data_IF_237698808870
#
_entry.id   IF_237698808870
#
_cell.length_a   1.000
_cell.length_b   1.000
_cell.length_c   1.000
_cell.angle_alpha   90.00
_cell.angle_beta   90.00
_cell.angle_gamma   90.00
#
_symmetry.space_group_name_H-M   'P 1'
#
loop_
_entity.id
_entity.type
_entity.pdbx_description
1 polymer ?
#
# COMPACT_ATOMS: atom_id res chain seq x y z
N UNK A 1 -57.38 -3.38 134.61
CA UNK A 1 -56.50 -3.67 134.17
C UNK A 1 -56.77 -3.32 132.39
N UNK A 2 -56.16 -2.76 131.72
CA UNK A 2 -56.14 -2.24 130.33
C UNK A 2 -57.32 -1.27 130.10
N UNK A 3 -56.85 -0.46 128.81
CA UNK A 3 -57.34 0.77 128.38
C UNK A 3 -57.66 0.03 127.23
N UNK A 4 -59.04 0.54 126.31
CA UNK A 4 -59.51 0.77 125.05
C UNK A 4 -59.26 2.46 124.67
N UNK A 5 -58.48 2.53 124.23
CA UNK A 5 -58.50 4.13 123.87
C UNK A 5 -58.68 3.95 121.92
N UNK A 6 -60.15 4.62 121.46
CA UNK A 6 -60.36 4.86 120.43
C UNK A 6 -59.31 5.66 119.89
N UNK A 7 -58.60 5.52 118.70
CA UNK A 7 -58.03 5.81 117.61
C UNK A 7 -58.85 6.49 116.19
N UNK A 8 -59.61 7.68 115.78
CA UNK A 8 -59.24 8.09 114.90
C UNK A 8 -59.72 7.85 113.46
N UNK A 9 -61.05 8.03 112.68
CA UNK A 9 -60.92 7.93 110.94
C UNK A 9 -60.18 8.31 109.97
N UNK A 10 -59.44 9.16 110.80
CA UNK A 10 -58.93 10.76 109.42
C UNK A 10 -58.20 10.09 109.10
N UNK A 11 -57.07 8.98 109.04
CA UNK A 11 -55.89 8.44 108.71
C UNK A 11 -56.34 7.58 107.64
N UNK A 12 -57.53 6.84 107.23
CA UNK A 12 -57.49 6.28 106.19
C UNK A 12 -57.51 7.17 104.20
N UNK A 13 -58.39 8.12 104.72
CA UNK A 13 -58.50 9.09 103.54
C UNK A 13 -57.42 9.67 103.05
N UNK A 14 -56.20 10.22 104.02
CA UNK A 14 -54.81 10.19 103.80
C UNK A 14 -54.00 9.34 103.31
N UNK A 15 -54.34 7.97 103.54
CA UNK A 15 -53.58 7.12 102.91
C UNK A 15 -54.01 6.84 101.36
N UNK A 16 -55.30 6.70 101.11
CA UNK A 16 -56.04 6.48 99.98
C UNK A 16 -55.77 7.25 99.00
N UNK A 17 -55.31 9.01 99.30
CA UNK A 17 -55.01 9.96 98.71
C UNK A 17 -53.37 9.79 98.41
N UNK A 18 -52.39 9.57 98.96
CA UNK A 18 -51.34 9.08 99.42
C UNK A 18 -51.28 8.19 98.26
N UNK A 19 -52.09 7.00 98.03
CA UNK A 19 -51.97 5.80 97.21
C UNK A 19 -51.92 6.56 95.88
N UNK A 20 -53.08 7.13 95.70
CA UNK A 20 -53.83 7.58 94.13
C UNK A 20 -52.39 8.35 93.75
N UNK A 21 -51.44 9.24 94.54
CA UNK A 21 -50.48 9.77 94.17
C UNK A 21 -49.24 9.13 93.53
N UNK A 22 -49.01 7.83 94.87
CA UNK A 22 -48.24 7.20 94.34
C UNK A 22 -48.23 6.49 92.98
N UNK A 23 -49.72 5.89 92.91
CA UNK A 23 -50.06 5.34 91.47
C UNK A 23 -49.57 6.17 90.40
N UNK A 24 -50.35 7.03 90.46
CA UNK A 24 -49.93 8.46 89.44
C UNK A 24 -48.77 8.42 89.01
N UNK A 25 -47.67 8.72 90.20
CA UNK A 25 -46.13 9.14 90.19
C UNK A 25 -45.65 7.44 89.47
N UNK A 26 -45.95 6.53 89.57
CA UNK A 26 -45.67 5.30 88.96
C UNK A 26 -46.24 5.16 87.46
N UNK A 27 -47.40 5.38 87.38
CA UNK A 27 -47.86 5.80 86.16
C UNK A 27 -46.86 6.85 84.90
N UNK A 28 -46.54 8.01 85.61
CA UNK A 28 -45.62 8.75 85.10
C UNK A 28 -44.28 8.34 84.85
N UNK A 29 -43.74 7.83 85.70
CA UNK A 29 -42.94 7.31 85.94
C UNK A 29 -42.41 6.14 84.69
N UNK A 30 -43.62 5.16 84.64
CA UNK A 30 -43.44 4.01 83.62
C UNK A 30 -43.89 4.89 82.10
N UNK A 31 -44.31 6.11 82.28
CA UNK A 31 -44.73 6.59 80.59
C UNK A 31 -43.07 7.41 80.79
N UNK A 32 -42.17 7.72 81.35
CA UNK A 32 -41.31 8.42 80.92
C UNK A 32 -40.16 7.44 81.20
N UNK A 33 -40.27 6.40 81.16
CA UNK A 33 -39.19 5.13 81.00
C UNK A 33 -39.60 4.45 79.31
N UNK A 34 -41.03 4.29 79.38
CA UNK A 34 -40.35 4.58 77.79
C UNK A 34 -40.22 5.17 76.98
N UNK A 35 -40.82 6.45 76.97
CA UNK A 35 -40.42 7.61 75.91
C UNK A 35 -38.67 7.87 76.34
N UNK A 36 -38.30 7.55 77.38
CA UNK A 36 -36.48 7.22 77.09
C UNK A 36 -36.38 6.15 75.93
N UNK A 37 -36.98 4.84 76.16
CA UNK A 37 -36.68 3.69 75.50
C UNK A 37 -36.88 4.55 73.98
N UNK A 38 -38.24 4.58 73.75
CA UNK A 38 -38.61 5.42 72.14
C UNK A 38 -37.41 6.32 71.76
N UNK A 39 -37.03 7.33 72.40
CA UNK A 39 -35.67 8.31 72.34
C UNK A 39 -34.56 7.64 71.89
N UNK A 40 -34.12 6.66 72.97
CA UNK A 40 -32.99 6.01 72.53
C UNK A 40 -33.08 4.74 71.59
N UNK A 41 -33.99 4.62 70.86
CA UNK A 41 -34.22 3.42 70.11
C UNK A 41 -34.32 4.14 68.92
N UNK A 42 -34.81 5.30 68.76
CA UNK A 42 -34.87 6.61 67.42
C UNK A 42 -33.53 6.86 67.51
N UNK A 43 -32.70 7.21 68.73
CA UNK A 43 -31.31 7.44 68.44
C UNK A 43 -30.33 6.74 67.49
N UNK A 44 -30.35 5.42 68.30
CA UNK A 44 -30.04 4.06 67.61
C UNK A 44 -30.43 3.96 66.16
N UNK A 45 -31.37 4.01 65.95
CA UNK A 45 -31.83 3.70 64.38
C UNK A 45 -31.25 5.08 63.63
N UNK A 46 -31.51 5.71 64.19
CA UNK A 46 -30.60 7.50 63.29
C UNK A 46 -29.08 6.90 63.11
N UNK A 47 -28.29 6.54 63.98
CA UNK A 47 -26.65 6.56 64.28
C UNK A 47 -26.57 5.19 63.17
N UNK A 48 -27.67 4.35 63.04
CA UNK A 48 -27.29 2.75 62.41
C UNK A 48 -27.26 3.30 60.92
N UNK A 49 -28.63 4.09 60.14
CA UNK A 49 -28.30 4.63 59.19
C UNK A 49 -27.53 5.71 58.49
N UNK A 50 -26.79 6.61 59.53
CA UNK A 50 -25.39 7.50 59.21
C UNK A 50 -24.71 6.68 59.13
N UNK A 51 -24.34 5.62 59.75
CA UNK A 51 -23.41 4.72 59.95
C UNK A 51 -23.13 3.96 58.28
N UNK A 52 -24.65 3.48 58.36
CA UNK A 52 -24.50 2.48 56.68
C UNK A 52 -24.33 3.66 55.76
N UNK A 53 -24.80 5.36 55.44
CA UNK A 53 -24.55 5.70 54.35
C UNK A 53 -23.20 6.43 54.69
N UNK A 54 -22.34 6.48 55.48
CA UNK A 54 -20.94 6.82 55.18
C UNK A 54 -20.23 5.34 54.66
N UNK A 55 -20.44 4.24 54.95
CA UNK A 55 -20.07 3.12 54.58
C UNK A 55 -20.24 3.45 52.77
N UNK A 56 -21.64 2.96 52.66
CA UNK A 56 -21.72 3.04 51.13
C UNK A 56 -21.32 4.53 50.61
N UNK A 57 -20.53 5.69 50.91
CA UNK A 57 -20.18 6.50 50.30
C UNK A 57 -18.37 6.18 50.24
N UNK A 58 -18.00 5.64 51.30
CA UNK A 58 -16.82 5.41 51.14
C UNK A 58 -16.47 3.96 50.46
N UNK A 59 -17.21 3.05 50.06
CA UNK A 59 -17.38 2.07 49.12
C UNK A 59 -17.31 2.64 47.67
N UNK A 60 -18.39 3.55 47.54
CA UNK A 60 -18.57 4.54 46.25
C UNK A 60 -16.98 5.38 46.10
N UNK A 61 -16.84 6.14 47.01
CA UNK A 61 -15.21 6.78 46.46
C UNK A 61 -14.29 5.55 46.43
N UNK A 62 -14.07 4.46 46.78
CA UNK A 62 -13.33 3.48 46.04
C UNK A 62 -13.69 3.11 45.21
N UNK A 63 -14.91 2.88 44.48
CA UNK A 63 -14.93 2.99 43.15
C UNK A 63 -14.55 3.34 42.19
N UNK A 64 -15.23 4.85 42.93
CA UNK A 64 -14.71 6.20 42.01
C UNK A 64 -13.29 6.28 41.56
N UNK A 65 -12.22 5.83 42.97
CA UNK A 65 -10.88 5.94 42.40
C UNK A 65 -10.80 4.84 41.83
N UNK A 66 -10.86 3.57 41.92
CA UNK A 66 -10.27 2.80 41.34
C UNK A 66 -10.86 2.71 39.54
N UNK A 67 -12.06 3.76 39.02
CA UNK A 67 -12.25 3.93 38.19
C UNK A 67 -11.34 4.64 37.21
N UNK A 68 -11.02 5.72 37.86
CA UNK A 68 -9.66 6.86 37.72
C UNK A 68 -9.08 6.71 37.55
N UNK A 69 -8.57 5.49 38.27
CA UNK A 69 -6.73 5.00 38.04
C UNK A 69 -6.74 3.63 36.56
N UNK A 70 -7.94 3.17 36.22
CA UNK A 70 -8.15 2.03 34.83
C UNK A 70 -8.32 3.36 34.04
N UNK A 71 -8.32 4.46 33.91
CA UNK A 71 -9.26 5.68 33.09
C UNK A 71 -7.93 6.13 32.66
N UNK A 72 -6.97 6.43 33.97
CA UNK A 72 -5.69 7.01 33.70
C UNK A 72 -4.83 6.13 33.04
N UNK A 73 -4.92 4.80 33.56
CA UNK A 73 -3.51 3.74 32.56
C UNK A 73 -4.27 3.57 31.10
N UNK A 74 -5.31 3.55 30.98
CA UNK A 74 -6.05 3.35 29.42
C UNK A 74 -5.24 4.93 29.16
N UNK A 75 -5.78 5.96 29.61
CA UNK A 75 -5.24 7.18 28.37
C UNK A 75 -3.63 7.28 28.47
N UNK A 76 -2.72 6.34 29.01
CA UNK A 76 -1.24 6.59 29.42
C UNK A 76 -1.05 5.30 28.20
N UNK A 77 -2.02 4.14 28.15
CA UNK A 77 -1.63 3.04 27.51
C UNK A 77 -2.18 3.81 25.62
N UNK A 78 -2.76 4.62 25.31
CA UNK A 78 -3.68 5.02 24.01
C UNK A 78 -2.60 6.13 23.56
N UNK A 79 -1.89 6.90 25.31
CA UNK A 79 -0.89 7.86 24.59
C UNK A 79 0.24 7.06 23.83
N UNK A 80 0.98 6.37 24.41
CA UNK A 80 1.75 5.50 24.41
C UNK A 80 1.51 4.61 22.34
N UNK A 81 0.36 3.99 22.46
CA UNK A 81 0.27 3.26 21.07
C UNK A 81 0.11 4.63 20.13
N UNK A 82 -0.21 5.86 20.26
CA UNK A 82 0.03 7.54 19.61
C UNK A 82 1.42 7.65 19.42
N UNK A 83 2.00 8.03 20.28
CA UNK A 83 3.21 8.33 20.30
C UNK A 83 4.10 6.79 19.12
N UNK A 84 3.75 5.04 19.21
CA UNK A 84 4.53 4.59 18.71
C UNK A 84 4.04 4.39 17.03
N UNK A 85 2.52 4.82 16.90
CA UNK A 85 1.80 4.96 15.21
C UNK A 85 2.72 6.46 15.11
N UNK A 86 2.92 7.53 15.78
CA UNK A 86 3.75 8.72 15.05
C UNK A 86 5.78 8.36 14.79
N UNK A 87 5.79 7.55 15.52
CA UNK A 87 7.13 7.01 15.09
C UNK A 87 7.17 6.38 13.74
N UNK A 88 6.23 5.43 13.73
CA UNK A 88 6.01 4.47 12.65
C UNK A 88 5.84 5.30 11.35
N UNK A 89 4.90 6.07 11.28
CA UNK A 89 4.81 7.01 10.26
C UNK A 89 5.81 7.63 9.58
N UNK A 90 6.79 8.12 10.25
CA UNK A 90 8.30 8.87 10.49
C UNK A 90 9.00 8.15 10.12
N UNK A 91 9.29 6.86 10.04
CA UNK A 91 9.76 5.89 9.48
C UNK A 91 9.17 5.53 8.07
N UNK A 92 8.19 5.14 7.77
CA UNK A 92 7.28 5.35 6.60
C UNK A 92 8.15 5.95 5.77
N UNK A 93 8.00 7.41 6.17
CA UNK A 93 7.99 8.67 5.02
C UNK A 93 9.14 8.79 4.88
N UNK A 94 10.34 8.30 5.73
CA UNK A 94 11.59 8.24 5.37
C UNK A 94 12.08 7.03 4.26
N UNK A 95 11.85 6.07 4.84
CA UNK A 95 11.53 4.87 3.72
C UNK A 95 10.85 5.55 2.28
N UNK A 96 9.99 6.03 1.96
CA UNK A 96 9.15 6.91 0.75
C UNK A 96 10.36 7.37 0.30
N UNK A 97 10.94 8.25 0.90
CA UNK A 97 11.49 8.96 0.31
C UNK A 97 12.75 8.88 -0.05
N UNK A 98 13.30 7.69 0.37
CA UNK A 98 14.72 6.99 0.01
C UNK A 98 14.01 6.51 -1.10
N UNK A 99 13.10 5.72 -1.25
CA UNK A 99 13.01 4.79 -2.27
C UNK A 99 12.68 5.96 -3.43
N UNK A 100 11.71 6.85 -3.59
CA UNK A 100 11.76 7.40 -4.39
C UNK A 100 12.97 8.08 -4.87
N UNK A 101 14.06 8.51 -4.18
CA UNK A 101 15.00 8.79 -4.84
C UNK A 101 15.88 8.08 -5.20
N UNK A 102 15.94 6.76 -4.99
CA UNK A 102 16.43 5.65 -5.51
C UNK A 102 16.28 5.30 -6.68
N UNK A 103 14.61 5.10 -7.05
CA UNK A 103 13.86 5.18 -8.17
C UNK A 103 14.57 6.95 -9.10
N UNK A 104 14.44 7.67 -8.76
CA UNK A 104 14.95 8.59 -10.07
C UNK A 104 16.18 8.47 -10.27
N UNK A 105 17.27 8.28 -9.63
CA UNK A 105 18.42 7.87 -9.48
C UNK A 105 18.77 6.93 -10.36
N UNK A 106 18.07 5.66 -10.44
CA UNK A 106 17.89 5.01 -11.32
C UNK A 106 17.45 5.48 -12.92
N UNK A 107 16.56 6.12 -12.84
CA UNK A 107 15.76 6.88 -13.92
C UNK A 107 17.31 7.65 -15.04
N UNK A 108 17.70 8.27 -13.96
CA UNK A 108 18.10 9.45 -14.83
C UNK A 108 19.70 8.78 -14.95
N UNK A 109 20.30 7.51 -14.43
CA UNK A 109 21.21 6.91 -14.64
C UNK A 109 20.79 5.72 -16.05
N UNK A 110 19.96 5.33 -16.33
CA UNK A 110 19.45 5.14 -17.57
C UNK A 110 18.95 6.28 -18.72
N UNK A 111 18.88 7.41 -18.44
CA UNK A 111 19.01 8.42 -19.47
C UNK A 111 20.28 9.11 -19.83
N UNK A 112 21.20 9.30 -18.37
CA UNK A 112 22.45 9.34 -19.02
C UNK A 112 23.84 8.14 -19.99
N UNK A 113 23.31 6.96 -19.67
CA UNK A 113 23.78 5.86 -20.48
C UNK A 113 23.20 5.98 -21.73
N UNK A 114 21.58 5.97 -22.28
CA UNK A 114 21.53 6.28 -23.55
C UNK A 114 21.80 7.82 -23.97
N UNK A 115 21.33 8.67 -23.31
CA UNK A 115 22.43 9.95 -24.37
C UNK A 115 24.07 9.55 -24.34
N UNK A 116 24.49 9.07 -23.55
CA UNK A 116 26.37 8.44 -24.04
C UNK A 116 26.27 7.62 -25.08
N UNK A 117 25.79 6.85 -25.08
CA UNK A 117 25.01 5.90 -26.12
C UNK A 117 25.01 6.18 -27.48
N UNK A 118 23.95 7.53 -27.51
CA UNK A 118 24.08 8.18 -28.69
C UNK A 118 24.95 9.41 -28.91
N UNK A 119 25.55 10.04 -28.14
CA UNK A 119 26.68 10.85 -28.30
C UNK A 119 27.88 10.26 -28.72
N UNK A 120 27.93 8.74 -28.14
CA UNK A 120 29.09 7.99 -28.63
C UNK A 120 28.76 7.38 -30.32
N UNK A 121 27.60 6.97 -30.44
CA UNK A 121 27.63 6.72 -31.82
C UNK A 121 27.40 7.61 -32.65
N UNK A 122 26.66 8.77 -32.45
CA UNK A 122 26.81 9.96 -33.07
C UNK A 122 28.60 10.89 -33.38
N UNK A 123 29.36 10.67 -32.50
CA UNK A 123 30.63 10.68 -32.90
C UNK A 123 31.61 9.41 -33.63
N UNK A 124 31.46 8.54 -33.66
CA UNK A 124 31.55 7.28 -34.41
C UNK A 124 31.25 7.60 -35.74
N UNK A 125 30.12 7.94 -36.38
CA UNK A 125 29.63 8.36 -37.26
C UNK A 125 29.65 9.46 -37.99
N UNK A 126 30.37 10.14 -37.47
CA UNK A 126 30.59 11.57 -37.25
C UNK A 126 32.31 11.41 -37.84
N UNK A 127 33.09 10.47 -37.38
CA UNK A 127 34.39 10.26 -37.68
C UNK A 127 34.59 9.55 -38.58
N UNK A 128 33.82 8.19 -39.20
CA UNK A 128 33.86 7.40 -39.94
C UNK A 128 33.25 8.48 -41.47
N UNK A 129 32.73 9.03 -41.31
CA UNK A 129 32.26 10.15 -42.89
C UNK A 129 33.60 10.79 -43.09
N UNK A 130 34.13 11.49 -41.98
CA UNK A 130 35.41 12.27 -42.02
C UNK A 130 36.46 11.59 -42.70
N UNK A 131 36.61 10.05 -42.15
CA UNK A 131 37.59 9.16 -42.60
C UNK A 131 37.53 9.09 -44.15
N UNK A 132 36.19 8.54 -45.09
CA UNK A 132 35.84 8.54 -46.04
C UNK A 132 36.10 10.04 -46.98
N UNK A 133 35.85 10.80 -46.59
CA UNK A 133 36.18 12.03 -47.15
C UNK A 133 37.72 12.38 -46.85
N UNK A 134 38.36 12.31 -46.40
CA UNK A 134 39.82 12.09 -46.39
C UNK A 134 40.80 11.45 -47.08
N UNK A 135 39.79 9.79 -47.13
CA UNK A 135 40.50 8.87 -47.95
C UNK A 135 40.25 9.01 -49.36
N UNK A 136 39.14 9.65 -49.88
CA UNK A 136 38.73 10.08 -50.94
C UNK A 136 39.70 11.28 -51.41
N UNK A 137 40.06 12.15 -51.18
CA UNK A 137 40.68 13.19 -50.99
C UNK A 137 41.84 12.38 -51.48
N UNK A 138 42.38 11.88 -50.58
CA UNK A 138 43.52 10.84 -51.02
C UNK A 138 43.90 10.31 -52.38
N UNK A 139 42.89 9.80 -52.57
CA UNK A 139 43.02 8.87 -53.53
C UNK A 139 42.55 9.68 -54.87
N UNK A 140 42.09 10.70 -54.89
CA UNK A 140 42.11 11.92 -55.74
C UNK A 140 43.72 12.13 -56.30
N UNK A 141 44.01 12.99 -55.27
CA UNK A 141 45.51 13.41 -54.97
C UNK A 141 46.14 12.22 -55.84
N UNK A 142 46.46 11.14 -55.41
CA UNK A 142 46.96 9.96 -55.60
C UNK A 142 47.09 9.63 -57.49
N UNK A 143 45.75 10.03 -58.26
CA UNK A 143 45.77 9.94 -59.47
C UNK A 143 46.23 11.12 -60.53
N UNK A 144 45.70 12.29 -59.39
CA UNK A 144 46.41 13.53 -60.14
C UNK A 144 48.09 13.49 -59.93
N UNK A 145 48.51 12.94 -59.04
CA UNK A 145 49.46 12.54 -59.62
C UNK A 145 50.75 11.58 -60.40
N UNK A 146 49.56 10.35 -60.42
CA UNK A 146 49.81 9.37 -61.67
C UNK A 146 49.79 9.98 -62.81
N UNK A 147 48.68 10.99 -63.06
CA UNK A 147 48.82 11.28 -64.53
C UNK A 147 49.42 12.16 -64.95
N UNK A 148 50.30 13.48 -63.63
CA UNK A 148 51.61 14.11 -63.65
C UNK A 148 52.68 13.18 -63.95
N UNK A 149 53.13 12.02 -63.40
CA UNK A 149 54.22 11.42 -63.87
C UNK A 149 54.12 10.59 -64.56
N UNK A 150 53.23 10.34 -65.16
CA UNK A 150 52.98 9.55 -66.72
C UNK A 150 53.22 10.52 -67.92
N UNK A 151 52.85 11.62 -68.09
CA UNK A 151 53.04 12.48 -68.58
C UNK A 151 54.56 13.23 -68.51
N UNK A 152 54.65 13.41 -67.53
CA UNK A 152 56.17 13.65 -67.50
C UNK A 152 57.32 12.49 -68.41
N UNK A 153 57.14 11.28 -68.07
CA UNK A 153 57.42 10.52 -68.72
C UNK A 153 57.35 10.10 -70.36
N UNK A 154 56.38 10.27 -70.86
CA UNK A 154 56.18 10.62 -71.74
C UNK A 154 57.18 11.80 -72.83
N UNK A 155 56.87 12.68 -72.10
CA UNK A 155 57.69 13.91 -72.92
C UNK A 155 59.25 13.33 -72.48
N UNK A 156 59.37 13.36 -71.95
CA UNK A 156 61.25 12.38 -71.73
C UNK A 156 61.00 11.09 -72.98
N UNK A 157 60.40 10.25 -72.89
CA UNK A 157 61.13 9.82 -73.83
C UNK A 157 61.05 10.18 -75.42
N UNK A 158 59.82 10.93 -75.55
CA UNK A 158 59.69 11.33 -77.19
C UNK A 158 61.18 12.57 -77.29
N UNK A 159 61.70 12.67 -76.37
CA UNK A 159 63.11 13.45 -76.74
C UNK A 159 64.20 12.82 -76.27
N UNK A 160 63.83 11.59 -75.42
CA UNK A 160 64.92 10.67 -76.04
C UNK A 160 64.80 9.57 -77.67
N UNK A 161 63.65 9.60 -78.24
CA UNK A 161 63.96 8.91 -79.34
C UNK A 161 64.60 10.34 -80.41
N UNK A 162 63.64 11.50 -80.41
CA UNK A 162 64.60 12.83 -81.01
C UNK A 162 66.36 12.35 -81.40
N UNK A 163 66.85 12.05 -80.16
CA UNK A 163 68.03 12.26 -80.23
C UNK A 163 68.89 10.66 -80.88
N UNK A 164 67.96 9.30 -80.15
CA UNK A 164 68.70 8.33 -81.29
C UNK A 164 68.87 8.34 -82.68
N UNK A 165 67.24 9.10 -83.53
CA UNK A 165 67.15 9.62 -84.71
C UNK A 165 68.38 10.09 -85.20
N UNK A 166 69.25 10.50 -84.40
CA UNK A 166 70.57 11.01 -84.78
C UNK A 166 71.50 11.06 -85.23
N UNK A 167 71.81 9.77 -84.29
CA UNK A 167 72.51 8.80 -84.12
C UNK A 167 73.13 7.07 -84.28
N UNK A 168 73.41 6.70 -85.63
CA UNK A 168 73.94 5.59 -85.67
C UNK A 168 73.95 4.35 -86.53
N UNK A 169 74.97 3.94 -87.21
CA UNK A 169 75.40 2.28 -88.36
C UNK A 169 76.74 2.65 -88.56
N UNK A 170 77.86 1.29 -88.38
CA UNK A 170 77.52 0.09 -88.63
C UNK A 170 79.07 -0.47 -88.15
N UNK A 171 79.15 -1.64 -88.06
CA UNK A 171 80.07 -2.60 -88.38
C UNK A 171 80.30 -3.71 -87.53
N UNK A 172 79.84 -5.14 -88.27
CA UNK A 172 79.75 -6.69 -87.46
C UNK A 172 79.75 -7.60 -88.70
N UNK A 173 81.03 -8.42 -89.15
CA UNK A 173 81.17 -9.46 -90.14
C UNK A 173 82.37 -10.31 -90.31
N UNK A 174 82.32 -11.19 -89.12
CA UNK A 174 83.16 -12.44 -89.18
C UNK A 174 83.77 -12.96 -87.87
N UNK A 175 83.04 -11.92 -87.05
CA UNK A 175 82.83 -12.57 -85.55
C UNK A 175 81.58 -13.87 -85.12
N UNK A 176 80.71 -13.58 -86.41
CA UNK A 176 79.57 -13.78 -86.39
C UNK A 176 79.15 -15.43 -86.14
N UNK A 177 80.67 -16.48 -87.15
CA UNK A 177 80.47 -18.15 -87.17
C UNK A 177 81.02 -18.54 -85.41
N UNK A 178 82.10 -18.16 -85.22
CA UNK A 178 82.39 -18.22 -83.91
C UNK A 178 81.13 -18.08 -82.25
N UNK A 179 80.89 -16.54 -82.72
CA UNK A 179 79.47 -16.01 -82.54
C UNK A 179 78.51 -17.38 -82.64
N UNK A 180 78.08 -18.13 -83.50
CA UNK A 180 77.02 -18.86 -84.02
C UNK A 180 76.95 -19.93 -82.75
N UNK A 181 78.36 -20.44 -82.66
CA UNK A 181 78.18 -21.49 -81.60
C UNK A 181 78.03 -21.40 -80.27
N UNK A 182 78.71 -19.88 -79.60
CA UNK A 182 78.99 -19.56 -78.48
C UNK A 182 77.33 -18.46 -78.32
N UNK A 183 76.56 -18.27 -79.55
CA UNK A 183 75.59 -17.80 -79.75
C UNK A 183 74.30 -18.88 -79.47
N UNK A 184 74.73 -20.37 -80.04
CA UNK A 184 73.57 -21.26 -79.77
C UNK A 184 73.75 -21.83 -78.33
N UNK A 185 74.88 -21.59 -77.56
CA UNK A 185 75.12 -22.01 -76.39
C UNK A 185 74.71 -20.61 -75.46
N UNK A 186 74.45 -19.81 -76.20
CA UNK A 186 74.44 -18.46 -74.82
C UNK A 186 72.38 -18.49 -75.14
N UNK A 187 72.34 -18.90 -76.03
CA UNK A 187 70.99 -19.12 -76.47
C UNK A 187 70.04 -19.57 -75.87
N UNK A 188 70.64 -21.04 -75.36
CA UNK A 188 70.29 -22.01 -74.38
C UNK A 188 70.05 -21.62 -73.09
N UNK A 189 71.38 -21.10 -72.66
CA UNK A 189 71.76 -20.60 -71.42
C UNK A 189 70.45 -19.48 -70.95
N UNK A 190 70.35 -18.14 -72.61
CA UNK A 190 69.09 -17.04 -72.69
C UNK A 190 67.92 -18.07 -72.17
N UNK A 191 67.68 -18.92 -72.31
CA UNK A 191 66.36 -19.50 -72.38
C UNK A 191 66.49 -19.79 -70.79
N UNK A 192 67.70 -20.93 -70.53
CA UNK A 192 67.41 -21.47 -69.16
C UNK A 192 67.71 -20.92 -68.15
N UNK A 193 68.59 -19.47 -68.02
CA UNK A 193 68.66 -19.16 -67.07
C UNK A 193 67.86 -18.19 -66.31
N UNK A 194 66.99 -17.41 -67.55
CA UNK A 194 65.78 -16.73 -66.91
C UNK A 194 64.64 -18.01 -66.03
N UNK A 195 64.22 -18.98 -66.94
CA UNK A 195 63.36 -20.24 -65.97
C UNK A 195 64.25 -20.74 -65.33
N UNK A 196 65.32 -20.62 -64.87
CA UNK A 196 65.79 -21.01 -63.50
C UNK A 196 66.05 -20.07 -62.45
N UNK A 197 66.03 -19.18 -63.14
CA UNK A 197 65.96 -17.46 -61.70
C UNK A 197 64.54 -17.53 -61.62
N UNK A 198 63.36 -17.94 -62.83
CA UNK A 198 62.15 -17.65 -62.31
C UNK A 198 61.60 -18.82 -61.83
N UNK A 199 62.61 -19.78 -61.30
CA UNK A 199 61.75 -21.08 -60.39
C UNK A 199 62.35 -21.12 -58.91
N UNK A 200 63.65 -20.26 -59.07
CA UNK A 200 64.39 -19.58 -58.00
C UNK A 200 63.12 -18.64 -57.18
N UNK A 201 62.69 -17.89 -58.39
CA UNK A 201 61.80 -16.59 -57.53
C UNK A 201 60.55 -17.36 -57.06
N UNK A 202 60.04 -18.36 -57.76
CA UNK A 202 58.42 -18.65 -57.55
C UNK A 202 58.35 -19.93 -56.36
N UNK A 203 59.59 -20.36 -56.45
CA UNK A 203 59.83 -21.09 -55.02
C UNK A 203 60.35 -20.17 -53.85
N UNK A 204 60.74 -19.08 -53.49
CA UNK A 204 60.84 -18.18 -52.90
C UNK A 204 59.38 -17.03 -52.91
N UNK A 205 59.09 -17.08 -53.73
CA UNK A 205 57.44 -16.46 -53.31
C UNK A 205 56.53 -17.50 -52.97
N UNK A 206 56.28 -18.38 -53.14
CA UNK A 206 55.30 -19.93 -52.47
C UNK A 206 56.09 -20.09 -51.07
N UNK A 207 57.16 -19.98 -50.71
CA UNK A 207 57.24 -20.05 -49.10
C UNK A 207 57.50 -18.66 -48.22
N UNK A 208 57.19 -18.07 -49.05
CA UNK A 208 56.78 -16.31 -48.28
C UNK A 208 55.42 -16.57 -48.02
N UNK A 209 54.81 -17.00 -49.10
CA UNK A 209 53.20 -17.10 -49.30
C UNK A 209 53.15 -17.82 -48.49
N UNK A 210 53.14 -19.27 -47.76
CA UNK A 210 53.18 -20.27 -46.59
C UNK A 210 53.42 -19.44 -45.56
N UNK A 211 54.46 -19.16 -45.47
CA UNK A 211 54.77 -18.16 -44.40
C UNK A 211 53.61 -16.96 -44.33
N UNK A 212 52.80 -16.21 -44.66
CA UNK A 212 52.17 -15.32 -44.70
C UNK A 212 50.93 -16.09 -44.16
N UNK A 213 50.37 -16.91 -44.92
CA UNK A 213 49.22 -17.86 -44.64
C UNK A 213 49.05 -18.54 -43.15
N UNK A 214 50.66 -19.23 -42.91
CA UNK A 214 50.57 -19.09 -41.10
C UNK A 214 50.10 -18.31 -39.99
N UNK A 215 50.84 -16.88 -40.38
CA UNK A 215 51.14 -15.60 -39.79
C UNK A 215 49.64 -15.42 -39.41
N UNK A 216 49.07 -15.53 -40.75
CA UNK A 216 47.20 -15.04 -40.95
C UNK A 216 46.59 -16.16 -40.09
N UNK A 217 46.61 -17.39 -40.26
CA UNK A 217 45.85 -18.43 -39.19
C UNK A 217 46.13 -18.09 -37.83
N UNK A 218 47.66 -18.00 -37.84
CA UNK A 218 47.93 -17.82 -36.43
C UNK A 218 46.92 -16.66 -35.40
N UNK A 219 47.29 -15.39 -36.46
CA UNK A 219 46.52 -14.11 -36.12
C UNK A 219 44.95 -13.96 -35.50
N UNK A 220 44.80 -15.02 -36.67
CA UNK A 220 42.81 -15.47 -36.56
C UNK A 220 42.53 -16.40 -35.47
N UNK A 221 43.43 -17.52 -34.91
CA UNK A 221 43.54 -18.41 -34.06
C UNK A 221 43.11 -17.18 -32.65
N UNK A 222 44.01 -16.42 -32.43
CA UNK A 222 44.68 -15.37 -31.39
C UNK A 222 42.85 -14.66 -31.03
N UNK A 223 43.00 -14.46 -32.57
CA UNK A 223 41.76 -13.46 -31.87
C UNK A 223 40.52 -13.93 -31.88
N UNK A 224 39.88 -14.92 -32.64
CA UNK A 224 38.68 -16.07 -32.07
C UNK A 224 38.83 -16.66 -31.07
N UNK A 225 40.39 -16.66 -29.73
CA UNK A 225 40.39 -16.92 -28.72
C UNK A 225 39.36 -15.59 -27.97
N UNK A 226 40.54 -14.39 -28.10
CA UNK A 226 40.66 -13.49 -27.49
C UNK A 226 38.71 -13.21 -27.24
N UNK A 227 37.70 -13.36 -28.29
CA UNK A 227 36.65 -13.17 -28.70
C UNK A 227 35.71 -14.06 -27.92
N UNK A 228 36.40 -15.54 -28.23
CA UNK A 228 35.71 -16.75 -27.17
C UNK A 228 35.50 -16.32 -25.60
N UNK A 229 36.79 -15.85 -25.02
CA UNK A 229 36.82 -15.49 -23.38
C UNK A 229 36.33 -14.44 -23.69
N UNK A 230 36.18 -13.60 -24.25
CA UNK A 230 35.20 -12.18 -23.83
C UNK A 230 33.49 -12.75 -23.85
N UNK A 231 32.92 -13.47 -24.40
CA UNK A 231 31.55 -14.38 -24.75
C UNK A 231 31.82 -15.16 -23.64
N UNK A 232 32.46 -16.05 -23.43
CA UNK A 232 32.58 -16.55 -21.89
C UNK A 232 32.22 -15.79 -20.83
N UNK A 233 32.72 -14.69 -20.62
CA UNK A 233 32.47 -13.72 -19.07
C UNK A 233 31.65 -13.12 -19.36
N UNK A 234 30.97 -12.51 -20.23
CA UNK A 234 29.75 -12.04 -20.54
C UNK A 234 28.60 -13.06 -20.42
N UNK A 235 28.61 -14.39 -20.70
CA UNK A 235 27.88 -15.67 -19.72
C UNK A 235 27.67 -15.42 -18.78
N UNK A 236 28.91 -15.45 -18.11
CA UNK A 236 29.13 -15.80 -16.60
C UNK A 236 28.36 -14.46 -16.16
N UNK A 237 28.02 -13.38 -16.60
CA UNK A 237 27.68 -11.92 -15.85
C UNK A 237 26.10 -12.22 -15.81
N UNK A 238 25.79 -12.35 -17.26
CA UNK A 238 24.22 -13.14 -17.36
C UNK A 238 23.81 -14.15 -16.66
N UNK A 239 24.51 -15.03 -16.21
CA UNK A 239 24.30 -16.05 -15.72
C UNK A 239 23.76 -15.88 -14.53
N UNK A 240 24.99 -14.83 -13.54
CA UNK A 240 24.65 -13.82 -12.30
C UNK A 240 23.41 -13.49 -12.24
N UNK A 241 23.04 -11.94 -13.60
CA UNK A 241 22.00 -11.31 -13.51
C UNK A 241 20.88 -12.32 -13.36
N UNK A 242 20.78 -13.69 -14.22
CA UNK A 242 19.89 -14.18 -13.78
C UNK A 242 19.23 -14.93 -12.64
N UNK A 243 20.56 -15.07 -11.73
CA UNK A 243 20.43 -15.92 -10.18
C UNK A 243 20.04 -14.66 -9.55
N UNK A 244 20.22 -13.77 -9.78
CA UNK A 244 19.89 -12.39 -9.07
C UNK A 244 17.90 -11.78 -9.30
N UNK A 245 17.84 -11.85 -10.61
CA UNK A 245 16.87 -11.70 -10.65
C UNK A 245 15.61 -12.91 -10.40
N UNK A 246 16.04 -14.68 -10.41
CA UNK A 246 15.34 -15.33 -9.59
C UNK A 246 15.18 -14.99 -8.56
N UNK A 247 16.31 -15.07 -7.92
CA UNK A 247 16.15 -14.23 -6.12
C UNK A 247 15.32 -13.12 -5.74
N UNK A 248 15.22 -12.43 -6.41
CA UNK A 248 14.50 -11.34 -6.42
C UNK A 248 12.94 -11.87 -6.68
N UNK A 249 12.67 -12.49 -7.74
CA UNK A 249 11.66 -13.07 -8.08
C UNK A 249 10.95 -13.97 -6.40
N UNK A 250 11.50 -14.82 -6.40
CA UNK A 250 11.18 -15.50 -5.06
C UNK A 250 10.94 -14.76 -3.79
N UNK A 251 11.87 -13.84 -3.37
CA UNK A 251 10.90 -12.64 -2.09
C UNK A 251 10.09 -12.30 -2.62
N UNK A 252 9.76 -11.64 -3.69
CA UNK A 252 8.53 -10.76 -4.28
C UNK A 252 7.34 -11.57 -4.15
N UNK A 253 7.62 -12.78 -4.38
CA UNK A 253 6.76 -13.91 -4.41
C UNK A 253 5.99 -14.34 -2.89
N UNK A 254 7.37 -14.35 -2.20
CA UNK A 254 6.98 -14.90 -0.82
C UNK A 254 6.65 -13.57 0.03
N UNK A 255 6.73 -12.44 -0.39
CA UNK A 255 6.04 -11.02 0.36
C UNK A 255 4.48 -10.94 -0.06
N UNK A 256 4.39 -11.19 -1.43
CA UNK A 256 2.74 -11.32 -2.18
C UNK A 256 1.95 -12.36 -1.46
N UNK A 257 2.43 -13.53 -1.00
CA UNK A 257 2.12 -14.27 -0.04
C UNK A 257 1.44 -14.14 1.58
N UNK A 258 2.64 -13.34 1.94
CA UNK A 258 2.54 -13.31 3.17
C UNK A 258 1.59 -11.94 3.51
N UNK A 259 1.59 -11.41 2.59
CA UNK A 259 0.39 -10.02 2.48
C UNK A 259 -0.87 -10.22 2.23
N UNK A 260 -1.11 -11.71 1.55
CA UNK A 260 -2.04 -12.44 1.00
C UNK A 260 -2.87 -13.00 2.33
N UNK A 261 -2.20 -13.78 3.09
CA UNK A 261 -2.29 -14.37 4.61
C UNK A 261 -2.75 -13.20 5.64
N UNK A 262 -2.00 -12.35 5.51
CA UNK A 262 -2.47 -11.03 6.73
C UNK A 262 -3.88 -10.31 6.21
N UNK A 263 -3.97 -10.29 4.80
CA UNK A 263 -5.44 -9.88 4.61
C UNK A 263 -6.26 -11.10 4.76
N UNK A 264 -6.33 -12.04 4.81
CA UNK A 264 -7.21 -12.59 5.20
C UNK A 264 -7.27 -12.82 6.19
N UNK A 265 -6.48 -13.07 7.18
CA UNK A 265 -6.69 -12.50 8.46
C UNK A 265 -7.23 -11.70 9.22
N UNK A 266 -7.02 -10.24 8.90
CA UNK A 266 -7.98 -9.56 8.95
C UNK A 266 -9.16 -9.34 8.51
N UNK A 267 -9.50 -9.76 7.48
CA UNK A 267 -11.17 -10.02 6.80
C UNK A 267 -11.78 -10.96 7.64
N UNK A 268 -11.14 -12.32 8.65
CA UNK A 268 -11.07 -13.04 9.08
C UNK A 268 -11.62 -12.39 10.37
N UNK A 269 -11.18 -11.46 10.92
CA UNK A 269 -10.98 -10.86 12.35
C UNK A 269 -12.42 -9.78 11.98
N UNK A 270 -12.74 -8.64 10.97
CA UNK A 270 -13.44 -7.84 10.83
C UNK A 270 -15.17 -9.09 10.75
N UNK A 271 -14.52 -10.03 9.76
CA UNK A 271 -16.56 -10.78 10.27
C UNK A 271 -16.89 -11.02 11.29
N UNK A 272 -15.61 -11.75 12.39
CA UNK A 272 -16.18 -12.23 13.51
C UNK A 272 -16.42 -11.05 14.57
N UNK A 273 -16.12 -10.34 14.36
CA UNK A 273 -16.13 -8.67 15.23
C UNK A 273 -17.60 -8.25 14.73
N UNK A 274 -18.02 -8.48 13.58
CA UNK A 274 -19.40 -8.18 12.53
C UNK A 274 -20.60 -8.80 12.95
N UNK A 275 -19.68 -10.30 13.26
CA UNK A 275 -21.02 -11.30 13.84
C UNK A 275 -21.55 -11.62 15.56
N UNK A 276 -20.01 -10.59 16.35
CA UNK A 276 -20.33 -10.30 17.58
C UNK A 276 -21.37 -8.81 17.99
N UNK A 277 -20.67 -8.12 17.25
CA UNK A 277 -21.76 -6.61 16.86
C UNK A 277 -23.31 -6.82 16.79
N UNK A 278 -23.60 -8.01 15.73
CA UNK A 278 -25.07 -8.22 15.28
C UNK A 278 -25.65 -9.09 16.46
N UNK A 279 -24.55 -10.25 17.20
CA UNK A 279 -25.34 -10.41 18.13
C UNK A 279 -25.72 -9.65 19.55
N UNK A 280 -24.44 -8.99 19.46
CA UNK A 280 -24.96 -7.61 20.94
C UNK A 280 -26.42 -6.98 20.49
N UNK A 281 -26.35 -6.51 19.40
CA UNK A 281 -27.50 -5.84 18.68
C UNK A 281 -28.83 -6.87 18.29
N UNK A 282 -28.99 -7.99 18.60
CA UNK A 282 -30.05 -8.55 18.38
C UNK A 282 -30.41 -8.89 19.83
N UNK A 283 -29.65 -9.28 20.75
CA UNK A 283 -29.70 -9.56 22.53
C UNK A 283 -29.91 -8.00 23.49
N UNK A 284 -30.29 -6.99 22.66
CA UNK A 284 -30.30 -5.45 23.27
C UNK A 284 -31.72 -5.06 22.63
N UNK A 285 -31.98 -5.45 20.98
CA UNK A 285 -33.26 -5.40 20.91
C UNK A 285 -34.28 -6.19 21.67
N UNK A 286 -33.81 -7.36 21.74
CA UNK A 286 -34.95 -8.24 22.91
C UNK A 286 -34.57 -7.82 23.86
N UNK A 287 -33.47 -7.28 24.71
CA UNK A 287 -33.85 -6.84 26.17
C UNK A 287 -34.88 -5.83 25.86
N UNK A 288 -35.07 -4.77 25.09
CA UNK A 288 -35.88 -3.43 24.92
C UNK A 288 -37.08 -3.90 24.58
N UNK A 289 -37.27 -4.55 23.82
CA UNK A 289 -38.90 -5.10 24.09
C UNK A 289 -39.21 -5.99 25.19
N UNK A 290 -38.35 -6.22 25.67
CA UNK A 290 -38.96 -7.07 26.93
C UNK A 290 -39.00 -5.97 27.80
N UNK A 291 -38.67 -5.03 28.06
CA UNK A 291 -38.56 -4.13 29.20
C UNK A 291 -40.01 -3.44 28.70
N UNK A 292 -39.75 -2.83 27.12
CA UNK A 292 -41.10 -2.02 26.94
C UNK A 292 -42.44 -2.77 27.48
N UNK A 293 -42.37 -4.42 26.97
CA UNK A 293 -43.73 -5.28 27.21
C UNK A 293 -43.90 -5.36 28.58
N UNK A 294 -42.59 -5.94 29.39
CA UNK A 294 -42.93 -5.65 30.92
C UNK A 294 -43.47 -4.09 31.29
N UNK A 295 -43.20 -2.92 31.13
CA UNK A 295 -43.61 -1.86 31.33
C UNK A 295 -45.85 -1.79 30.89
N UNK A 296 -45.63 -2.00 29.87
CA UNK A 296 -46.87 -2.21 29.12
C UNK A 296 -48.00 -2.91 30.25
N UNK A 297 -47.58 -4.41 30.77
CA UNK A 297 -48.37 -5.19 31.35
C UNK A 297 -48.10 -4.79 32.77
N UNK A 298 -47.15 -3.74 33.64
CA UNK A 298 -47.27 -3.01 34.56
C UNK A 298 -48.19 -1.91 34.28
N UNK A 299 -48.58 -1.13 33.37
CA UNK A 299 -49.68 -0.16 32.71
C UNK A 299 -51.00 -0.94 32.61
N UNK A 300 -51.22 -1.85 32.46
CA UNK A 300 -52.53 -2.71 32.36
C UNK A 300 -52.70 -3.11 33.57
N UNK A 301 -51.86 -3.40 34.53
CA UNK A 301 -52.11 -4.25 36.08
C UNK A 301 -52.58 -2.84 36.77
N UNK A 302 -51.95 -1.77 36.45
CA UNK A 302 -52.23 -0.09 37.14
C UNK A 302 -53.60 0.21 37.21
N UNK A 303 -54.12 0.04 35.84
CA UNK A 303 -55.33 0.07 35.20
C UNK A 303 -56.50 -0.47 36.05
N UNK A 304 -56.30 -2.10 35.67
CA UNK A 304 -56.91 -3.03 36.37
C UNK A 304 -57.30 -2.68 38.26
N UNK A 305 -56.45 -2.12 38.71
CA UNK A 305 -56.15 -2.21 40.60
C UNK A 305 -57.35 -0.91 40.64
N UNK A 306 -57.15 0.46 39.49
CA UNK A 306 -57.61 1.84 39.04
C UNK A 306 -58.86 1.48 39.24
N UNK A 307 -59.84 0.34 37.93
CA UNK A 307 -60.43 -0.01 38.49
C UNK A 307 -61.74 -0.63 39.14
N UNK A 308 -60.90 -1.39 40.27
CA UNK A 308 -61.38 -1.93 41.51
C UNK A 308 -61.88 -0.72 42.60
N UNK A 309 -60.94 0.60 42.17
CA UNK A 309 -61.03 1.15 43.86
C UNK A 309 -62.54 2.22 43.53
N UNK A 310 -62.76 2.73 45.03
CA UNK A 310 -64.09 3.37 44.97
C UNK A 310 -63.70 5.36 44.34
N UNK A 311 -64.52 5.53 43.75
CA UNK A 311 -64.73 6.73 43.67
C UNK A 311 -64.07 7.86 45.02
N UNK A 312 -64.05 7.73 45.83
CA UNK A 312 -63.44 7.96 47.16
C UNK A 312 -61.69 8.28 46.52
N UNK A 313 -61.99 6.59 47.05
CA UNK A 313 -60.35 6.27 46.95
C UNK A 313 -59.31 6.80 45.51
N UNK A 314 -60.16 6.44 43.96
CA UNK A 314 -59.72 7.77 43.03
C UNK A 314 -59.54 9.07 43.10
N UNK A 315 -60.32 9.21 43.67
CA UNK A 315 -60.11 10.89 43.85
C UNK A 315 -58.80 11.10 45.03
N UNK A 316 -58.75 10.92 46.06
CA UNK A 316 -57.72 10.96 46.93
C UNK A 316 -56.17 10.14 46.15
N UNK A 317 -56.49 8.96 45.62
CA UNK A 317 -55.23 8.92 44.58
C UNK A 317 -54.75 9.74 43.78
N UNK A 318 -55.43 10.21 43.14
CA UNK A 318 -55.39 11.87 41.75
C UNK A 318 -54.71 12.86 42.83
N UNK A 319 -55.26 13.11 43.77
CA UNK A 319 -54.85 14.23 44.53
C UNK A 319 -53.79 13.93 45.59
N UNK A 320 -53.23 12.67 46.05
CA UNK A 320 -51.93 12.24 46.04
C UNK A 320 -51.08 12.56 44.86
N UNK A 321 -51.25 11.74 43.91
CA UNK A 321 -50.24 11.76 42.44
C UNK A 321 -49.72 13.40 41.89
N UNK A 322 -50.58 13.98 42.38
CA UNK A 322 -50.52 15.88 42.30
C UNK A 322 -50.29 16.37 42.61
N UNK A 323 -49.68 15.93 44.01
CA UNK A 323 -49.21 16.56 44.92
C UNK A 323 -47.70 15.85 44.69
N UNK A 324 -47.50 14.65 44.47
CA UNK A 324 -46.01 14.30 44.43
C UNK A 324 -45.90 14.76 42.79
N UNK A 325 -46.80 15.09 41.98
CA UNK A 325 -45.97 15.63 41.10
C UNK A 325 -45.85 17.56 41.23
N UNK A 326 -46.52 18.20 41.93
CA UNK A 326 -46.13 19.52 42.35
C UNK A 326 -44.91 19.40 43.13
N UNK A 327 -44.64 18.43 43.87
CA UNK A 327 -43.28 18.52 44.40
C UNK A 327 -42.17 17.99 43.94
N UNK A 328 -42.22 16.90 43.13
CA UNK A 328 -40.70 16.62 41.63
C UNK A 328 -40.81 18.07 40.91
N UNK A 329 -41.98 18.86 40.28
CA UNK A 329 -41.55 19.86 39.43
C UNK A 329 -41.32 20.91 40.62
N UNK A 330 -41.48 21.06 41.72
CA UNK A 330 -40.94 22.18 42.88
C UNK A 330 -39.05 21.71 43.05
N UNK A 331 -39.04 20.07 42.82
CA UNK A 331 -37.42 19.67 43.59
C UNK A 331 -37.08 19.81 42.09
N UNK A 332 -37.36 20.05 40.93
CA UNK A 332 -36.67 20.29 39.67
C UNK A 332 -36.29 21.82 39.10
N UNK A 333 -37.46 22.51 39.80
CA UNK A 333 -37.23 23.84 39.91
C UNK A 333 -36.07 24.68 40.75
N UNK A 334 -36.48 24.02 42.20
CA UNK A 334 -35.13 23.91 42.96
C UNK A 334 -33.40 23.97 42.65
N UNK A 335 -33.96 22.93 42.00
CA UNK A 335 -32.66 22.14 41.32
C UNK A 335 -31.54 23.44 39.91
N UNK A 336 -32.85 23.97 39.70
CA UNK A 336 -32.61 24.46 38.25
C UNK A 336 -32.26 25.98 38.82
N UNK A 337 -32.49 26.73 39.82
CA UNK A 337 -32.03 27.54 40.76
C UNK A 337 -30.98 27.60 40.95
N UNK A 338 -30.72 26.64 41.96
CA UNK A 338 -29.18 26.27 42.48
C UNK A 338 -28.44 26.18 41.64
N UNK A 339 -28.37 25.87 39.86
CA UNK A 339 -27.55 26.13 38.89
C UNK A 339 -27.33 26.71 38.28
N UNK A 340 -28.49 27.90 38.78
CA UNK A 340 -28.43 29.92 38.28
C UNK A 340 -27.82 30.66 39.61
N UNK A 341 -28.04 30.15 40.41
CA UNK A 341 -27.30 31.10 41.80
C UNK A 341 -26.04 30.60 41.76
N UNK A 342 -25.16 29.75 41.40
CA UNK A 342 -23.60 29.50 41.31
C UNK A 342 -23.01 29.88 39.77
N UNK A 343 -24.34 30.28 39.14
CA UNK A 343 -23.28 31.37 38.15
C UNK A 343 -23.22 33.20 38.10
N UNK A 344 -23.46 33.68 39.42
CA UNK A 344 -23.76 34.64 39.70
C UNK A 344 -22.34 35.59 39.98
N UNK A 345 -21.66 34.89 38.76
CA UNK A 345 -19.92 35.25 38.84
C UNK A 345 -19.32 35.95 37.55
N UNK A 346 -19.52 37.07 36.89
CA UNK A 346 -19.32 37.93 35.92
C UNK A 346 -19.60 37.54 34.51
N UNK A 347 -19.99 39.34 34.28
CA UNK A 347 -20.36 39.91 33.19
C UNK A 347 -20.47 39.03 31.77
N UNK A 348 -21.42 39.75 31.23
CA UNK A 348 -21.45 40.07 29.49
C UNK A 348 -22.42 39.39 28.48
N UNK A 349 -23.74 40.09 28.34
CA UNK A 349 -24.59 39.62 26.82
C UNK A 349 -25.64 38.75 26.98
N UNK A 350 -27.08 39.57 26.35
CA UNK A 350 -28.29 38.31 26.26
C UNK A 350 -28.10 37.60 24.79
N UNK A 351 -28.44 36.39 25.21
CA UNK A 351 -28.50 35.17 24.10
C UNK A 351 -29.68 34.84 24.64
N UNK A 352 -31.01 35.31 23.94
CA UNK A 352 -32.25 34.33 23.21
C UNK A 352 -31.93 33.11 22.87
N UNK A 353 -33.13 32.25 23.10
CA UNK A 353 -33.37 31.06 22.59
C UNK A 353 -32.12 29.72 23.62
N UNK A 354 -33.14 28.93 24.43
CA UNK A 354 -33.73 27.78 24.18
C UNK A 354 -34.08 26.92 25.03
N UNK A 355 -35.44 27.43 25.56
CA UNK A 355 -36.92 26.78 26.35
C UNK A 355 -38.25 26.53 25.93
N UNK A 356 -37.81 26.36 24.42
CA UNK A 356 -39.78 26.47 23.96
C UNK A 356 -40.02 24.76 24.12
N UNK A 357 -40.80 24.67 25.18
CA UNK A 357 -41.79 23.46 25.44
C UNK A 357 -42.40 23.51 24.20
N UNK A 358 -42.26 22.07 23.71
CA UNK A 358 -43.41 21.64 22.90
C UNK A 358 -44.79 20.70 23.69
N UNK A 359 -45.95 21.97 23.58
CA UNK A 359 -47.14 21.46 23.23
C UNK A 359 -47.48 20.80 22.19
N UNK A 360 -47.19 19.85 22.00
CA UNK A 360 -48.06 18.86 20.99
C UNK A 360 -49.87 18.76 21.01
N UNK A 361 -50.42 19.51 20.12
CA UNK A 361 -51.55 19.43 20.20
C UNK A 361 -51.99 17.80 19.08
N UNK A 362 -52.26 17.49 19.15
CA UNK A 362 -53.11 16.06 18.41
C UNK A 362 -54.11 16.17 17.80
N UNK A 363 -54.88 15.95 16.91
CA UNK A 363 -55.97 15.40 16.13
C UNK A 363 -55.88 14.13 15.87
N UNK A 364 -56.75 13.29 16.72
CA UNK A 364 -57.03 11.64 16.24
C UNK A 364 -57.67 11.86 14.89
N UNK A 365 -57.35 10.74 14.22
CA UNK A 365 -58.69 9.84 13.35
C UNK A 365 -57.84 8.82 12.57
N UNK A 366 -57.96 7.81 13.24
CA UNK A 366 -58.67 6.03 12.64
C UNK A 366 -57.72 5.48 11.88
N UNK A 367 -57.46 4.22 12.31
CA UNK A 367 -57.50 3.05 11.60
C UNK A 367 -57.14 2.79 10.12
N UNK A 368 -55.99 1.75 10.15
CA UNK A 368 -56.36 0.54 9.36
C UNK A 368 -54.93 -0.08 9.54
N UNK A 369 -54.57 -1.44 10.13
CA UNK A 369 -53.58 -2.28 9.59
C UNK A 369 -53.84 -2.67 8.07
N UNK A 370 -52.16 -2.80 7.25
CA UNK A 370 -52.05 -4.17 6.92
C UNK A 370 -50.38 -3.43 6.49
N UNK A 371 -49.47 -4.83 6.77
CA UNK A 371 -48.13 -4.48 6.10
C UNK A 371 -48.21 -4.75 4.42
N UNK A 372 -47.85 -4.39 3.72
CA UNK A 372 -47.29 -5.04 2.28
C UNK A 372 -46.21 -4.65 1.91
N UNK A 373 -44.96 -5.18 1.92
CA UNK A 373 -43.80 -5.28 0.88
C UNK A 373 -44.18 -5.08 -0.88
N UNK A 374 -44.05 -3.70 -1.19
CA UNK A 374 -43.09 -3.88 -2.66
C UNK A 374 -42.30 -2.37 -2.85
N UNK A 375 -41.14 -2.71 -3.25
CA UNK A 375 -40.32 -2.82 -4.36
C UNK A 375 -40.95 -1.74 -5.83
N UNK A 376 -40.06 -1.61 -6.21
CA UNK A 376 -39.80 -0.68 -7.68
C UNK A 376 -39.40 0.48 -7.60
N UNK A 377 -37.70 0.19 -7.81
CA UNK A 377 -37.30 0.24 -9.37
C UNK A 377 -38.04 1.34 -10.22
N UNK A 378 -37.49 2.74 -10.43
CA UNK A 378 -37.95 3.66 -11.67
C UNK A 378 -36.68 4.84 -11.94
N UNK A 379 -36.21 4.26 -13.01
CA UNK A 379 -35.54 5.17 -14.19
C UNK A 379 -36.61 6.29 -14.45
N UNK A 380 -35.87 7.82 -14.10
CA UNK A 380 -36.39 8.39 -15.16
C UNK A 380 -35.39 9.64 -15.48
N UNK A 381 -34.70 9.95 -16.33
CA UNK A 381 -33.94 11.23 -16.94
C UNK A 381 -33.46 12.49 -16.43
N UNK A 382 -32.45 12.83 -16.73
CA UNK A 382 -31.71 13.94 -17.06
C UNK A 382 -32.27 15.62 -16.15
N UNK A 383 -31.32 16.15 -16.03
CA UNK A 383 -30.65 17.80 -16.62
C UNK A 383 -30.37 18.38 -15.87
N UNK A 384 -28.96 18.29 -15.28
CA UNK A 384 -27.85 19.47 -15.13
C UNK A 384 -27.43 20.11 -13.41
N UNK A 385 -26.66 20.38 -12.97
CA UNK A 385 -25.30 20.89 -13.56
C UNK A 385 -24.09 19.73 -12.89
N UNK A 386 -22.71 20.10 -14.00
CA UNK A 386 -21.68 19.37 -12.91
C UNK A 386 -21.12 20.17 -12.42
N UNK A 387 -20.62 19.20 -11.03
CA UNK A 387 -19.51 19.74 -10.21
C UNK A 387 -18.15 18.98 -10.58
N UNK A 388 -17.24 19.51 -10.38
CA UNK A 388 -15.86 19.94 -11.31
C UNK A 388 -14.88 18.78 -10.42
N UNK A 389 -15.21 17.87 -9.46
CA UNK A 389 -14.53 17.58 -8.79
C UNK A 389 -14.81 15.50 -8.61
N UNK A 390 -15.33 15.39 -9.35
CA UNK A 390 -15.54 13.49 -9.50
C UNK A 390 -15.27 12.81 -10.94
N UNK A 391 -13.78 13.29 -10.89
CA UNK A 391 -13.30 12.36 -12.00
C UNK A 391 -12.10 11.59 -12.10
N UNK A 392 -12.24 10.62 -10.91
CA UNK A 392 -11.17 9.94 -10.90
C UNK A 392 -12.13 8.32 -9.88
N UNK A 393 -12.62 7.71 -10.84
CA UNK A 393 -12.94 5.92 -10.56
C UNK A 393 -13.58 5.56 -11.73
N UNK A 394 -12.93 5.36 -12.65
CA UNK A 394 -13.51 4.55 -13.65
C UNK A 394 -12.27 3.68 -13.96
N UNK A 395 -12.74 2.13 -13.38
CA UNK A 395 -12.61 1.06 -14.22
C UNK A 395 -12.12 0.92 -15.40
N UNK A 396 -10.30 0.39 -15.48
CA UNK A 396 -9.78 -0.34 -17.04
C UNK A 396 -10.38 -1.45 -16.93
N UNK A 397 -10.90 -1.97 -18.37
CA UNK A 397 -11.16 -3.21 -18.48
C UNK A 397 -10.08 -3.37 -19.67
N UNK A 398 -9.69 -4.64 -19.85
CA UNK A 398 -8.79 -5.08 -20.51
C UNK A 398 -9.47 -4.94 -21.69
N UNK A 399 -8.53 -4.49 -22.58
CA UNK A 399 -8.48 -4.56 -24.52
C UNK A 399 -7.00 -5.07 -24.59
N UNK A 400 -6.95 -6.59 -24.75
CA UNK A 400 -5.63 -7.15 -25.85
C UNK A 400 -6.19 -7.04 -27.11
N UNK A 401 -5.55 -6.79 -28.13
CA UNK A 401 -5.86 -6.31 -30.35
C UNK A 401 -4.51 -5.94 -30.12
N UNK A 402 -3.29 -7.05 -30.40
CA UNK A 402 -2.50 -6.61 -31.84
C UNK A 402 -3.37 -6.10 -32.94
N UNK A 403 -2.67 -5.18 -33.43
CA UNK A 403 -2.60 -4.40 -34.75
C UNK A 403 -1.64 -4.21 -35.64
N UNK A 404 -0.69 -4.84 -36.11
CA UNK A 404 0.70 -4.52 -37.22
C UNK A 404 -0.30 -3.92 -38.22
N UNK A 405 0.61 -2.53 -38.56
CA UNK A 405 0.15 -1.97 -39.52
C UNK A 405 1.15 -1.89 -40.95
N UNK A 406 0.85 -2.73 -41.78
CA UNK A 406 1.76 -2.79 -43.18
C UNK A 406 1.17 -2.85 -44.11
N UNK A 407 0.71 -1.61 -44.97
CA UNK A 407 1.30 -1.14 -46.35
C UNK A 407 0.12 -2.57 -47.16
N UNK A 408 -1.02 -2.50 -47.54
CA UNK A 408 -1.78 -2.95 -48.57
C UNK A 408 -1.46 -2.22 -49.90
N UNK A 409 -0.60 -2.65 -51.13
CA UNK A 409 -0.34 -2.75 -52.26
C UNK A 409 -0.79 -3.86 -53.23
N UNK A 410 -2.20 -3.33 -53.77
CA UNK A 410 -2.39 -4.02 -55.13
C UNK A 410 -2.09 -5.71 -55.35
N UNK A 411 -3.15 -6.74 -55.59
CA UNK A 411 -3.49 -8.04 -55.92
C UNK A 411 -3.29 -7.83 -57.45
N UNK A 412 -2.71 -9.26 -57.57
CA UNK A 412 -3.86 -10.37 -58.74
C UNK A 412 -3.22 -11.68 -58.34
N UNK A 413 -4.47 -12.60 -58.16
CA UNK A 413 -4.58 -14.02 -59.27
C UNK A 413 -4.00 -14.69 -59.12
N UNK A 414 -4.42 -15.90 -58.90
CA UNK A 414 -3.70 -17.57 -59.27
C UNK A 414 -3.15 -18.34 -58.25
N UNK A 415 -4.16 -18.97 -58.11
CA UNK A 415 -4.08 -20.36 -57.08
C UNK A 415 -3.43 -21.32 -58.50
N UNK A 416 -2.61 -22.20 -58.16
CA UNK A 416 -3.25 -24.00 -57.92
C UNK A 416 -1.63 -24.45 -57.46
N UNK A 417 -2.96 -25.41 -56.21
CA UNK A 417 -1.96 -27.24 -56.36
C UNK A 417 -0.67 -27.41 -55.89
N UNK A 418 -0.63 -27.75 -55.14
CA UNK A 418 0.36 -29.54 -54.70
C UNK A 418 1.47 -29.61 -55.02
N UNK A 419 2.49 -30.23 -53.79
CA UNK A 419 3.32 -31.16 -53.87
C UNK A 419 3.89 -31.52 -52.65
N UNK A 420 3.16 -32.66 -52.09
CA UNK A 420 4.15 -33.11 -50.84
C UNK A 420 6.04 -33.43 -51.20
N UNK A 421 6.59 -33.09 -50.06
CA UNK A 421 7.44 -33.65 -49.98
C UNK A 421 7.90 -33.73 -48.20
N UNK A 422 7.48 -34.77 -47.64
CA UNK A 422 7.90 -34.91 -46.37
C UNK A 422 9.73 -35.72 -46.87
N UNK A 423 10.12 -34.59 -45.33
CA UNK A 423 11.61 -35.41 -45.35
C UNK A 423 12.24 -35.05 -43.68
N UNK A 424 12.17 -35.86 -42.99
CA UNK A 424 12.90 -36.14 -41.47
C UNK A 424 14.31 -35.64 -41.88
N UNK A 425 14.21 -34.60 -40.67
CA UNK A 425 15.93 -34.43 -40.22
C UNK A 425 15.75 -34.62 -38.61
N UNK A 426 15.87 -36.38 -38.53
CA UNK A 426 16.26 -36.69 -37.27
C UNK A 426 17.28 -37.80 -37.47
N UNK A 427 19.02 -36.90 -37.44
CA UNK A 427 20.28 -37.27 -37.75
C UNK A 427 21.52 -36.62 -37.84
N UNK A 428 21.52 -35.49 -36.43
CA UNK A 428 22.78 -35.28 -36.60
C UNK A 428 23.21 -34.84 -35.37
N UNK A 429 23.05 -36.25 -34.22
CA UNK A 429 23.33 -35.96 -33.04
C UNK A 429 24.37 -37.56 -32.65
N UNK A 430 25.29 -37.78 -33.48
CA UNK A 430 26.31 -38.93 -33.00
C UNK A 430 27.44 -39.07 -33.90
N UNK A 431 28.35 -38.41 -33.67
CA UNK A 431 29.83 -38.27 -34.13
C UNK A 431 30.32 -37.92 -33.03
N UNK A 432 30.50 -37.58 -32.00
CA UNK A 432 32.17 -37.83 -31.26
C UNK A 432 32.14 -38.39 -30.03
N UNK A 433 32.67 -39.81 -30.50
CA UNK A 433 32.88 -41.09 -29.38
C UNK A 433 33.84 -41.38 -29.33
N UNK A 434 34.87 -40.44 -28.86
CA UNK A 434 36.29 -41.07 -28.91
C UNK A 434 37.03 -41.84 -27.97
N UNK A 435 36.85 -42.80 -27.80
CA UNK A 435 37.68 -43.88 -27.09
C UNK A 435 38.93 -44.08 -27.29
N UNK A 436 39.87 -43.54 -26.31
CA UNK A 436 41.51 -44.43 -26.08
C UNK A 436 42.29 -43.55 -25.24
N UNK A 437 42.56 -44.32 -24.39
CA UNK A 437 43.86 -44.58 -23.39
C UNK A 437 43.59 -44.23 -21.82
#
# INVERSE_FOLDING_TARGET
MAEQASGSPLSSQHDEVLQQRVAALEQERAEFIKLKQQLEAEFNQKRAKFKELYLSKEEELKRQTTALEGAQAELSSVQTQLAQARAEIETIKAVATVSENTKQEAIDQVRSQWQEEVASLQAIMKETVCEYEVQFHQRLEQERAQWNQYREAMEREVGDLRRRLTEGQEEENLEDEMKKAQEDAEKLRSVVMPMEKEIAALKAKLTTAEDRVKELEASKVKELNHVLEAEKSCRTDLEMYVAVLNTQKSVLQEDAEKLRKELHDVCHKLELERQQHNQLKHTWQRANDQFLESQRLLMRDMQRIESVLSSEQLRQVEEMKKKDQEEDEKERLSQVKELHEDDGGDNTEPLEDLFLGLSVEEPHANHSAHGSMHSLDTDVVAGGPMDPYKENLRRVQSTDSLGSSLSAQQGLVAKPQGCQLATDEAGLWALVGLTAA
#
